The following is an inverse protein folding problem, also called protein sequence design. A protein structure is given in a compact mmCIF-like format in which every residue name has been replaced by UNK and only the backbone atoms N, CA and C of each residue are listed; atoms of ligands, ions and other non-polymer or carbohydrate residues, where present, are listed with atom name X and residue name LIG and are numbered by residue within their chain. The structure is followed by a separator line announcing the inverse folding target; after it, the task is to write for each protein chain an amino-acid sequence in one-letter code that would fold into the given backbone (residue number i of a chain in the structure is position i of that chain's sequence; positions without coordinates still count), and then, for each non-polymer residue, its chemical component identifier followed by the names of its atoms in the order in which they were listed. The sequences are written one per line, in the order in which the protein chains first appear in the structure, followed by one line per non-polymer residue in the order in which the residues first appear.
data_IF_651172047070
#
_entry.id   IF_651172047070
#
_cell.length_a   1.000
_cell.length_b   1.000
_cell.length_c   1.000
_cell.angle_alpha   90.00
_cell.angle_beta   90.00
_cell.angle_gamma   90.00
#
_symmetry.space_group_name_H-M   'P 1'
#
loop_
_entity.id
_entity.type
_entity.pdbx_description
1 polymer ?
#
# COMPACT_ATOMS: atom_id res chain seq x y z
N UNK A 1 -52.54 -21.41 13.16
CA UNK A 1 -51.44 -20.44 14.01
C UNK A 1 -50.27 -20.82 12.96
N UNK A 2 -49.74 -19.42 11.86
CA UNK A 2 -50.20 -18.67 11.74
C UNK A 2 -48.42 -17.87 11.74
N UNK A 3 -48.23 -17.50 10.67
CA UNK A 3 -47.25 -16.67 10.27
C UNK A 3 -46.04 -16.89 10.44
N UNK A 4 -44.96 -17.20 9.19
CA UNK A 4 -44.30 -15.98 8.61
C UNK A 4 -43.27 -15.40 8.93
N UNK A 5 -41.78 -15.91 8.40
CA UNK A 5 -40.79 -15.46 7.99
C UNK A 5 -40.66 -13.97 9.00
N UNK A 6 -39.03 -13.82 9.51
CA UNK A 6 -38.11 -12.17 9.87
C UNK A 6 -36.76 -12.79 9.72
N UNK A 7 -36.20 -13.27 8.24
CA UNK A 7 -35.16 -12.93 7.58
C UNK A 7 -34.80 -11.55 7.56
N UNK A 8 -34.29 -11.67 8.54
CA UNK A 8 -32.88 -9.89 8.97
C UNK A 8 -32.05 -9.84 8.28
N UNK A 9 -31.85 -9.71 6.74
CA UNK A 9 -30.97 -8.98 6.36
C UNK A 9 -30.97 -7.55 6.56
N UNK A 10 -29.43 -7.60 7.18
CA UNK A 10 -29.47 -5.77 6.88
C UNK A 10 -28.28 -5.78 6.12
N UNK A 11 -29.93 -5.10 4.91
CA UNK A 11 -29.02 -4.38 3.70
C UNK A 11 -29.00 -3.04 4.54
N UNK A 12 -28.00 -2.69 4.76
CA UNK A 12 -27.83 -0.70 5.09
C UNK A 12 -27.45 -0.30 4.29
N UNK A 13 -28.19 0.75 3.27
CA UNK A 13 -27.80 1.83 1.80
C UNK A 13 -26.75 2.63 2.29
N UNK A 14 -26.05 3.00 0.79
CA UNK A 14 -24.98 3.80 1.10
C UNK A 14 -25.57 5.13 1.26
N UNK A 15 -24.60 5.71 2.04
CA UNK A 15 -24.19 7.38 2.41
C UNK A 15 -23.13 7.78 2.66
N UNK A 16 -21.95 7.97 1.88
CA UNK A 16 -20.66 8.14 2.45
C UNK A 16 -19.56 8.61 1.20
N UNK A 17 -19.84 8.70 0.34
CA UNK A 17 -19.21 9.24 -0.59
C UNK A 17 -18.10 10.20 -0.71
N UNK A 18 -16.83 10.06 0.23
CA UNK A 18 -16.18 11.14 0.60
C UNK A 18 -15.27 10.69 -0.45
N UNK A 19 -15.06 11.63 -2.03
CA UNK A 19 -14.20 11.15 -2.91
C UNK A 19 -13.14 11.30 -1.94
N UNK A 20 -12.27 10.49 -1.90
CA UNK A 20 -10.77 10.55 -1.48
C UNK A 20 -10.02 11.83 -2.83
N UNK A 21 -10.44 13.03 -3.19
CA UNK A 21 -10.10 13.88 -4.24
C UNK A 21 -8.74 14.46 -3.41
N UNK A 22 -7.64 14.52 -4.20
CA UNK A 22 -6.39 14.58 -3.90
C UNK A 22 -6.25 16.16 -3.79
N UNK A 23 -7.48 16.92 -2.97
CA UNK A 23 -7.74 18.04 -2.58
C UNK A 23 -7.54 18.56 -1.40
N UNK A 24 -6.86 19.12 -0.30
CA UNK A 24 -6.68 19.43 0.97
C UNK A 24 -6.95 18.70 2.03
N UNK A 25 -6.16 17.63 2.18
CA UNK A 25 -6.46 17.16 4.13
C UNK A 25 -5.96 18.32 4.90
N UNK A 26 -7.23 18.78 5.73
CA UNK A 26 -6.96 19.35 6.89
C UNK A 26 -6.39 18.61 7.80
N UNK A 27 -5.01 19.28 8.27
CA UNK A 27 -4.73 18.84 9.43
C UNK A 27 -5.05 18.70 11.21
N UNK A 28 -5.85 19.16 10.95
CA UNK A 28 -6.77 19.75 12.74
C UNK A 28 -8.38 19.21 12.57
N UNK A 29 -8.51 18.07 11.40
CA UNK A 29 -9.49 17.24 11.65
C UNK A 29 -8.91 15.57 12.00
N UNK A 30 -9.84 14.70 12.08
CA UNK A 30 -9.86 13.43 12.83
C UNK A 30 -10.32 12.59 11.10
N UNK A 31 -9.42 11.37 10.44
CA UNK A 31 -9.94 10.87 9.61
C UNK A 31 -10.02 9.08 9.99
N UNK A 32 -10.90 8.75 9.54
CA UNK A 32 -10.96 6.73 9.22
C UNK A 32 -10.08 6.34 8.40
N UNK A 33 -9.07 5.24 8.67
CA UNK A 33 -8.31 5.00 7.93
C UNK A 33 -8.75 3.81 6.46
N UNK A 34 -9.93 3.35 7.20
CA UNK A 34 -10.67 2.39 6.24
C UNK A 34 -11.98 3.12 5.16
N UNK A 35 -13.12 3.90 6.20
CA UNK A 35 -14.23 4.47 5.14
C UNK A 35 -13.74 5.92 4.39
N UNK A 36 -12.66 6.35 4.93
CA UNK A 36 -12.03 7.65 4.45
C UNK A 36 -12.84 9.05 5.14
N UNK A 37 -14.12 8.46 6.21
CA UNK A 37 -14.92 9.59 7.00
C UNK A 37 -14.35 10.63 7.71
N UNK A 38 -14.18 11.95 7.42
CA UNK A 38 -13.85 13.09 8.14
C UNK A 38 -14.89 13.48 9.32
N UNK A 39 -13.98 13.67 10.53
CA UNK A 39 -14.65 14.14 12.24
C UNK A 39 -13.68 15.66 12.50
N UNK A 40 -14.51 15.95 13.62
CA UNK A 40 -13.88 17.08 14.22
C UNK A 40 -12.90 16.83 14.86
N UNK A 41 -11.94 17.48 15.70
CA UNK A 41 -11.07 17.47 16.40
C UNK A 41 -11.37 16.52 18.00
N UNK A 42 -11.35 15.48 18.28
CA UNK A 42 -11.51 15.13 19.71
C UNK A 42 -12.19 14.03 19.69
N UNK A 43 -12.99 13.43 18.07
CA UNK A 43 -13.51 12.11 18.04
C UNK A 43 -12.28 11.35 18.11
N UNK A 44 -12.50 10.33 19.09
CA UNK A 44 -11.51 9.26 19.17
C UNK A 44 -12.11 8.10 18.15
N UNK A 45 -13.05 7.48 17.93
CA UNK A 45 -13.77 6.57 17.18
C UNK A 45 -14.86 6.94 16.06
N UNK A 46 -14.34 6.08 14.62
CA UNK A 46 -15.06 5.93 13.60
C UNK A 46 -16.72 5.33 14.01
N UNK A 47 -18.01 6.13 13.80
CA UNK A 47 -19.40 5.49 13.98
C UNK A 47 -19.68 4.49 12.86
N UNK A 48 -18.72 4.07 11.69
CA UNK A 48 -19.10 2.97 11.00
C UNK A 48 -18.36 1.66 10.92
N UNK A 49 -17.11 1.89 11.31
CA UNK A 49 -16.13 1.12 11.40
C UNK A 49 -15.87 0.68 13.01
N UNK A 50 -15.71 1.76 13.91
CA UNK A 50 -15.67 1.48 15.24
C UNK A 50 -14.48 1.17 15.61
N UNK A 51 -13.52 1.63 14.29
CA UNK A 51 -11.97 1.81 14.68
C UNK A 51 -11.53 3.24 15.61
N UNK A 52 -10.25 3.41 15.80
CA UNK A 52 -9.81 4.50 15.69
C UNK A 52 -9.44 5.32 15.08
N UNK A 53 -9.69 6.35 15.16
CA UNK A 53 -9.59 8.04 13.95
C UNK A 53 -7.96 8.20 14.00
N UNK A 54 -7.65 8.40 12.97
CA UNK A 54 -6.26 9.06 12.68
C UNK A 54 -5.78 10.60 12.55
N UNK A 55 -5.23 11.59 13.29
CA UNK A 55 -5.17 12.97 12.61
C UNK A 55 -5.19 13.29 11.58
N UNK A 56 -5.70 14.11 11.02
CA UNK A 56 -4.69 15.03 9.21
C UNK A 56 -3.60 14.83 9.19
N UNK A 57 -2.84 15.06 9.94
CA UNK A 57 -1.26 14.93 10.12
C UNK A 57 -0.94 13.69 9.92
N UNK A 58 -1.34 12.82 10.52
CA UNK A 58 -0.77 11.45 10.08
C UNK A 58 -1.41 10.99 8.88
N UNK A 59 -2.32 11.12 8.50
CA UNK A 59 -3.09 10.83 7.19
C UNK A 59 -1.93 11.57 6.28
N UNK A 60 -1.54 12.77 6.12
CA UNK A 60 -0.51 13.60 5.44
C UNK A 60 0.44 12.58 5.10
N UNK A 61 0.95 12.60 6.49
CA UNK A 61 2.47 12.02 6.62
C UNK A 61 2.36 10.29 6.11
N UNK A 62 1.40 9.72 6.20
CA UNK A 62 1.29 8.68 5.54
C UNK A 62 1.60 8.80 3.53
N UNK A 63 0.46 9.06 3.34
CA UNK A 63 0.15 9.50 1.60
C UNK A 63 1.67 10.48 1.45
N UNK A 64 2.79 11.30 2.07
CA UNK A 64 3.88 11.65 1.48
C UNK A 64 5.05 10.53 1.84
N UNK A 65 4.24 9.76 3.09
CA UNK A 65 5.66 8.27 3.02
C UNK A 65 5.63 7.19 1.99
N UNK A 66 4.51 7.10 1.77
CA UNK A 66 4.12 6.28 0.26
C UNK A 66 3.94 6.41 -0.99
N UNK A 67 4.30 7.97 -0.97
CA UNK A 67 4.73 8.27 -2.20
C UNK A 67 6.65 8.41 -2.32
N UNK A 68 7.26 8.65 -1.33
CA UNK A 68 8.76 8.75 -0.63
C UNK A 68 9.17 7.12 -1.19
N UNK A 69 8.23 6.06 -1.44
CA UNK A 69 8.68 4.57 -1.19
C UNK A 69 8.66 4.23 -3.14
N UNK A 70 7.28 4.77 -3.15
CA UNK A 70 7.29 4.92 -5.10
C UNK A 70 8.22 5.78 -5.68
N UNK A 71 8.52 7.01 -4.92
CA UNK A 71 9.81 7.56 -5.86
C UNK A 71 11.38 6.86 -5.73
N UNK A 72 11.54 6.11 -4.36
CA UNK A 72 12.80 5.52 -4.26
C UNK A 72 13.16 4.27 -4.91
N UNK A 73 12.06 3.75 -5.41
CA UNK A 73 12.02 2.75 -6.62
C UNK A 73 12.69 2.93 -7.74
N UNK A 74 12.75 4.29 -7.84
CA UNK A 74 13.03 4.39 -9.56
C UNK A 74 14.54 4.80 -9.70
N UNK A 75 15.47 4.18 -8.72
CA UNK A 75 17.36 5.34 -8.65
C UNK A 75 17.67 3.80 -9.58
N UNK A 76 18.46 4.34 -10.65
CA UNK A 76 19.28 3.84 -11.11
C UNK A 76 20.54 3.16 -10.80
N UNK A 77 20.53 1.71 -10.77
CA UNK A 77 22.07 1.12 -10.13
C UNK A 77 23.19 1.83 -10.91
N UNK A 78 23.63 2.57 -10.44
CA UNK A 78 25.57 2.95 -10.77
C UNK A 78 26.39 1.48 -10.74
N UNK A 79 27.26 2.15 -10.92
CA UNK A 79 28.35 0.96 -11.17
C UNK A 79 28.78 1.19 -9.23
N UNK A 80 28.82 2.17 -9.04
CA UNK A 80 29.28 2.78 -7.44
C UNK A 80 28.40 2.07 -6.50
N UNK A 81 27.52 1.77 -6.49
CA UNK A 81 26.62 1.39 -5.27
C UNK A 81 27.05 -0.24 -5.33
N UNK A 82 27.20 -0.03 -3.56
CA UNK A 82 27.57 -1.49 -3.18
C UNK A 82 26.42 -2.69 -3.18
N UNK A 83 26.77 -3.55 -3.74
CA UNK A 83 25.63 -4.74 -4.20
C UNK A 83 25.70 -5.94 -3.33
N UNK A 84 24.35 -6.46 -2.99
CA UNK A 84 24.61 -7.73 -2.11
C UNK A 84 23.98 -8.96 -3.32
N UNK A 85 24.33 -10.31 -2.89
CA UNK A 85 24.09 -11.11 -3.47
C UNK A 85 22.47 -11.66 -2.67
N UNK A 86 21.28 -11.54 -3.32
CA UNK A 86 20.27 -12.21 -2.83
C UNK A 86 19.97 -13.38 -3.30
N UNK A 87 20.35 -14.16 -4.44
CA UNK A 87 20.57 -15.33 -4.85
C UNK A 87 20.64 -16.13 -6.28
N UNK A 88 21.41 -16.87 -6.31
CA UNK A 88 21.94 -17.42 -7.17
C UNK A 88 21.06 -18.62 -7.81
N UNK A 89 21.17 -18.86 -9.41
CA UNK A 89 20.43 -19.87 -9.60
C UNK A 89 20.07 -19.78 -11.22
N UNK A 90 19.34 -20.63 -11.97
CA UNK A 90 18.83 -20.59 -13.24
C UNK A 90 18.63 -19.32 -13.81
N UNK A 91 18.65 -19.22 -14.98
CA UNK A 91 18.65 -17.50 -15.88
C UNK A 91 17.14 -16.88 -15.64
N UNK A 92 16.27 -18.52 -15.98
CA UNK A 92 14.70 -18.40 -16.03
C UNK A 92 14.14 -17.71 -14.53
N UNK A 93 14.44 -18.04 -13.47
CA UNK A 93 14.04 -18.09 -12.49
C UNK A 93 14.74 -16.71 -12.00
N UNK A 94 16.16 -16.01 -12.18
CA UNK A 94 16.61 -14.82 -12.15
C UNK A 94 15.69 -13.92 -12.73
N UNK A 95 15.10 -14.28 -14.23
CA UNK A 95 14.61 -13.35 -14.96
C UNK A 95 12.94 -12.85 -14.00
N UNK A 96 12.63 -13.80 -13.49
CA UNK A 96 11.05 -13.68 -12.94
C UNK A 96 11.75 -13.39 -11.70
N UNK A 97 12.94 -13.42 -10.93
CA UNK A 97 12.48 -12.81 -9.76
C UNK A 97 12.92 -11.43 -9.67
N UNK A 98 13.53 -10.61 -11.01
CA UNK A 98 14.04 -9.51 -11.17
C UNK A 98 12.63 -8.97 -11.62
N UNK A 99 11.42 -9.63 -12.50
CA UNK A 99 10.57 -8.55 -12.58
C UNK A 99 9.80 -8.45 -11.46
N UNK A 100 9.53 -9.56 -10.31
CA UNK A 100 8.68 -9.58 -9.34
C UNK A 100 9.58 -7.95 -8.03
N UNK A 101 11.00 -8.39 -7.99
CA UNK A 101 11.75 -7.15 -7.50
C UNK A 101 11.13 -5.98 -7.85
N UNK A 102 10.91 -5.68 -9.16
CA UNK A 102 10.85 -4.43 -10.29
C UNK A 102 9.82 -3.75 -9.50
N UNK A 103 8.42 -5.04 -9.87
CA UNK A 103 7.13 -4.69 -9.46
C UNK A 103 6.83 -3.94 -8.09
N UNK A 104 8.04 -4.33 -7.41
CA UNK A 104 8.05 -3.45 -5.39
C UNK A 104 8.94 -2.19 -5.71
N UNK A 105 9.53 -2.03 -6.88
CA UNK A 105 10.00 -0.81 -7.00
C UNK A 105 11.86 -1.18 -6.01
N UNK A 106 12.49 -2.34 -6.24
CA UNK A 106 13.17 -2.75 -5.78
C UNK A 106 14.00 -2.79 -6.89
N UNK A 107 15.33 -2.18 -7.06
CA UNK A 107 16.25 -1.92 -8.32
C UNK A 107 16.95 -3.23 -8.01
N UNK A 108 17.29 -4.07 -9.09
CA UNK A 108 17.83 -5.67 -9.25
C UNK A 108 18.37 -5.89 -10.53
N UNK A 109 20.17 -5.86 -10.40
CA UNK A 109 20.92 -5.93 -11.58
C UNK A 109 21.59 -8.08 -11.34
N UNK A 110 21.07 -8.74 -12.40
CA UNK A 110 21.68 -10.15 -12.46
C UNK A 110 23.09 -10.19 -12.61
N UNK A 111 23.91 -10.61 -11.79
CA UNK A 111 25.40 -10.06 -11.75
C UNK A 111 25.99 -11.93 -12.41
N UNK A 112 26.93 -12.00 -13.09
CA UNK A 112 27.27 -13.29 -13.95
C UNK A 112 28.37 -13.48 -12.89
N UNK A 113 27.94 -14.31 -11.96
CA UNK A 113 29.40 -15.04 -11.29
C UNK A 113 30.40 -16.16 -12.44
N UNK A 114 31.54 -15.90 -12.46
CA UNK A 114 32.18 -16.78 -13.42
C UNK A 114 32.10 -18.40 -13.00
N UNK A 115 31.31 -18.76 -12.30
CA UNK A 115 31.29 -20.31 -12.03
C UNK A 115 29.74 -20.98 -12.92
N UNK A 116 29.15 -20.07 -13.18
CA UNK A 116 27.84 -21.00 -13.61
C UNK A 116 27.62 -20.60 -14.65
N UNK A 117 28.05 -20.05 -15.81
CA UNK A 117 27.47 -19.68 -17.50
C UNK A 117 27.83 -21.43 -17.86
N UNK A 118 27.36 -22.53 -17.86
CA UNK A 118 26.91 -23.31 -18.69
C UNK A 118 25.93 -23.50 -19.99
N UNK A 119 26.46 -22.82 -21.32
CA UNK A 119 25.70 -22.67 -22.38
C UNK A 119 24.50 -24.23 -22.67
N UNK A 120 23.23 -24.11 -22.71
CA UNK A 120 22.18 -25.30 -22.71
C UNK A 120 20.85 -24.78 -23.21
#
# INVERSE_FOLDING_TARGET
MGILSLFRRKTGPAAGGGTAGAGIIDPGLMYCPQCGGEYRAGFVRCATCDIDLISGALRLARLRGGNRRAERGSEEITAADPLVTLRSGQLKDLKYYRKLLAAEGIPAIIGGEASACRTG
#
